data_IF_127595454087
#
_entry.id   IF_127595454087
#
_cell.length_a   1.000
_cell.length_b   1.000
_cell.length_c   1.000
_cell.angle_alpha   90.00
_cell.angle_beta   90.00
_cell.angle_gamma   90.00
#
_symmetry.space_group_name_H-M   'P 1'
#
loop_
_entity.id
_entity.type
_entity.pdbx_description
1 polymer ?
#
# COMPACT_ATOMS: atom_id res chain seq x y z
N UNK A 1 17.63 -36.07 39.98
CA UNK A 1 17.73 -35.53 39.08
C UNK A 1 16.61 -34.79 38.29
N UNK A 2 16.43 -33.64 38.63
CA UNK A 2 15.23 -32.76 38.24
C UNK A 2 16.03 -31.51 38.10
N UNK A 3 16.17 -31.50 36.86
CA UNK A 3 16.90 -30.35 35.94
C UNK A 3 15.30 -29.72 35.40
N UNK A 4 14.12 -28.92 36.13
CA UNK A 4 13.08 -27.80 35.46
C UNK A 4 14.02 -27.31 35.18
N UNK A 5 13.67 -27.27 33.86
CA UNK A 5 14.06 -26.73 32.83
C UNK A 5 12.90 -25.53 32.72
N UNK A 6 13.95 -24.17 33.42
CA UNK A 6 13.12 -23.38 33.30
C UNK A 6 13.04 -22.40 31.87
N UNK A 7 12.21 -23.13 30.74
CA UNK A 7 11.96 -22.38 29.29
C UNK A 7 10.64 -21.28 30.08
N UNK A 8 11.32 -20.20 30.29
CA UNK A 8 10.96 -18.55 30.80
C UNK A 8 10.28 -18.77 29.21
N UNK A 9 9.38 -18.90 28.74
CA UNK A 9 9.06 -18.31 27.16
C UNK A 9 9.74 -16.71 27.09
N UNK A 10 9.63 -16.48 26.01
CA UNK A 10 9.94 -15.15 25.84
C UNK A 10 9.25 -14.60 25.81
N UNK A 11 9.20 -12.59 25.77
CA UNK A 11 8.09 -12.35 25.64
C UNK A 11 6.86 -12.36 24.58
N UNK A 12 5.68 -12.32 24.82
CA UNK A 12 4.84 -12.87 24.13
C UNK A 12 5.34 -12.05 22.53
N UNK A 13 4.23 -12.33 21.54
CA UNK A 13 4.63 -11.34 20.22
C UNK A 13 4.35 -10.75 20.27
N UNK A 14 4.81 -9.25 19.57
CA UNK A 14 4.50 -8.29 19.05
C UNK A 14 4.75 -7.49 18.22
N UNK A 15 3.80 -7.54 17.32
CA UNK A 15 3.74 -7.93 15.65
C UNK A 15 4.04 -6.18 14.92
N UNK A 16 3.49 -4.88 15.94
CA UNK A 16 3.65 -4.11 15.36
C UNK A 16 5.16 -3.31 16.44
N UNK A 17 5.36 -3.84 17.51
CA UNK A 17 6.56 -3.10 18.48
C UNK A 17 5.67 -2.19 19.35
N UNK A 18 4.70 -2.01 19.38
CA UNK A 18 4.16 -1.16 20.17
C UNK A 18 3.95 -1.21 22.23
N UNK A 19 4.36 -2.28 22.33
CA UNK A 19 4.95 -3.09 23.66
C UNK A 19 3.60 -3.54 24.11
N UNK A 20 2.34 -3.66 23.43
CA UNK A 20 1.55 -4.76 23.93
C UNK A 20 1.82 -5.45 23.10
N UNK A 21 1.53 -6.82 23.51
CA UNK A 21 1.44 -8.42 23.14
C UNK A 21 -0.13 -8.48 21.90
N UNK A 22 0.42 -9.19 20.94
CA UNK A 22 -0.42 -9.77 20.36
C UNK A 22 -1.78 -10.06 20.81
N UNK A 23 -1.83 -10.87 21.94
CA UNK A 23 -3.14 -11.37 22.52
C UNK A 23 -3.47 -10.34 23.70
N UNK A 24 -3.41 -9.17 23.68
CA UNK A 24 -3.40 -8.10 24.70
C UNK A 24 -3.73 -6.73 23.76
N UNK A 25 -3.47 -6.76 22.58
CA UNK A 25 -3.69 -5.73 21.47
C UNK A 25 -5.03 -5.74 20.66
N UNK A 26 -5.72 -4.40 20.21
CA UNK A 26 -7.14 -4.84 19.82
C UNK A 26 -6.50 -4.71 18.22
N UNK A 27 -5.28 -4.24 17.75
CA UNK A 27 -4.88 -4.12 16.27
C UNK A 27 -3.41 -4.15 16.19
N UNK A 28 -2.98 -5.28 16.73
CA UNK A 28 -1.89 -6.36 15.75
C UNK A 28 -1.02 -5.99 15.23
N UNK A 29 -1.10 -4.90 13.96
CA UNK A 29 0.07 -4.20 12.96
C UNK A 29 -0.35 -3.11 13.11
N UNK A 30 -0.90 -2.20 13.74
CA UNK A 30 -1.45 -0.86 14.25
C UNK A 30 -1.22 -0.19 12.37
N UNK A 31 -2.64 -0.74 11.49
CA UNK A 31 -2.37 0.07 10.21
C UNK A 31 -3.97 0.25 10.71
N UNK A 32 -4.42 0.66 11.26
CA UNK A 32 -5.76 1.50 11.80
C UNK A 32 -7.40 0.36 11.56
N UNK A 33 -6.75 -1.08 10.70
CA UNK A 33 -8.13 -1.69 11.27
C UNK A 33 -7.86 -2.67 12.01
N UNK A 34 -9.07 -2.78 13.00
CA UNK A 34 -8.85 -3.67 14.86
C UNK A 34 -9.12 -5.16 13.57
N UNK A 35 -8.47 -5.80 14.69
CA UNK A 35 -8.60 -7.36 14.07
C UNK A 35 -9.65 -8.18 13.73
N UNK A 36 -10.49 -7.74 14.52
CA UNK A 36 -12.05 -8.07 14.98
C UNK A 36 -12.96 -7.98 13.37
N UNK A 37 -12.37 -7.14 12.29
CA UNK A 37 -12.22 -6.53 11.42
C UNK A 37 -11.75 -6.60 10.01
N UNK A 38 -10.01 -7.35 10.67
CA UNK A 38 -9.21 -7.30 9.43
C UNK A 38 -8.68 -9.05 9.17
N UNK A 39 -8.59 -9.22 7.80
CA UNK A 39 -8.66 -10.19 6.82
C UNK A 39 -6.98 -10.51 7.86
N UNK A 40 -6.31 -10.14 7.52
CA UNK A 40 -4.84 -10.43 7.77
C UNK A 40 -4.24 -9.17 9.38
N UNK A 41 -5.01 -9.57 10.21
CA UNK A 41 -4.38 -8.78 11.54
C UNK A 41 -2.99 -8.46 12.02
N UNK A 42 -1.74 -9.60 11.14
CA UNK A 42 -0.67 -9.00 11.30
C UNK A 42 0.32 -8.58 10.26
N UNK A 43 -0.25 -8.21 9.06
CA UNK A 43 0.13 -7.88 7.55
C UNK A 43 -0.49 -6.22 7.69
N UNK A 44 0.20 -5.24 8.18
CA UNK A 44 -0.09 -4.19 7.63
C UNK A 44 -0.80 -3.61 6.98
N UNK A 45 -0.24 -4.03 5.73
CA UNK A 45 -0.48 -3.60 4.28
C UNK A 45 -1.53 -3.90 3.64
N UNK A 46 -2.15 -5.19 4.13
CA UNK A 46 -3.03 -5.76 3.74
C UNK A 46 -4.55 -5.98 4.89
N UNK A 47 -5.97 -5.42 4.61
CA UNK A 47 -7.21 -5.51 5.68
C UNK A 47 -8.34 -6.14 5.25
N UNK A 48 -7.90 -6.84 3.72
CA UNK A 48 -9.12 -7.17 3.20
C UNK A 48 -9.19 -8.21 2.36
N UNK A 49 -9.94 -9.51 2.39
CA UNK A 49 -10.00 -10.55 1.70
C UNK A 49 -11.42 -10.78 1.18
N UNK A 50 -11.91 -10.25 0.09
CA UNK A 50 -13.04 -10.19 -0.30
C UNK A 50 -13.48 -11.89 -0.88
N UNK A 51 -12.85 -12.80 -1.21
CA UNK A 51 -12.99 -13.70 -2.00
C UNK A 51 -12.43 -14.69 -0.74
N UNK A 52 -12.02 -14.75 0.15
CA UNK A 52 -11.37 -15.78 1.42
C UNK A 52 -10.20 -16.89 0.46
N UNK A 53 -9.78 -16.51 -0.35
CA UNK A 53 -8.63 -17.00 -0.26
C UNK A 53 -7.12 -17.12 0.25
N UNK A 54 -7.19 -16.43 1.23
CA UNK A 54 -5.76 -16.02 1.80
C UNK A 54 -5.03 -14.83 1.24
N UNK A 55 -5.07 -14.49 0.03
CA UNK A 55 -4.63 -13.28 -0.65
C UNK A 55 -5.37 -11.86 -0.63
N UNK A 56 -4.54 -10.74 0.43
CA UNK A 56 -5.58 -9.57 0.43
C UNK A 56 -5.53 -9.07 -0.97
N UNK A 57 -6.77 -8.31 -0.86
CA UNK A 57 -7.55 -7.35 -1.74
C UNK A 57 -6.24 -6.43 -2.37
N UNK A 58 -5.48 -6.24 -2.05
CA UNK A 58 -4.27 -5.32 -2.77
C UNK A 58 -3.50 -6.16 -3.68
N UNK A 59 -3.30 -7.46 -3.72
CA UNK A 59 -2.18 -8.18 -4.35
C UNK A 59 -3.14 -9.43 -5.00
N UNK A 60 -4.55 -9.47 -4.49
CA UNK A 60 -5.24 -11.00 -4.88
C UNK A 60 -5.44 -10.01 -6.35
N UNK A 61 -5.10 -10.98 -8.00
CA UNK A 61 -6.09 -10.61 -9.25
C UNK A 61 -7.35 -10.83 -9.64
N UNK A 62 -8.09 -12.04 -8.77
CA UNK A 62 -9.87 -12.56 -8.93
C UNK A 62 -10.52 -11.76 -7.51
N UNK A 63 -10.35 -11.09 -7.31
CA UNK A 63 -10.80 -9.89 -5.66
C UNK A 63 -12.55 -10.67 -5.60
N UNK A 64 -13.19 -10.60 -6.10
CA UNK A 64 -14.71 -11.75 -6.43
C UNK A 64 -14.62 -13.00 -6.52
N UNK A 65 -13.55 -13.51 -6.76
CA UNK A 65 -13.45 -15.29 -6.76
C UNK A 65 -14.35 -15.66 -7.78
N UNK A 66 -14.97 -14.95 -8.78
CA UNK A 66 -15.62 -15.56 -9.94
C UNK A 66 -14.80 -16.57 -10.73
N UNK A 67 -14.05 -16.54 -10.80
CA UNK A 67 -12.26 -17.12 -11.58
C UNK A 67 -11.84 -16.90 -12.82
N UNK A 68 -12.17 -15.52 -12.50
CA UNK A 68 -11.80 -14.32 -14.09
C UNK A 68 -10.66 -13.39 -13.25
N UNK A 69 -9.70 -12.54 -14.08
CA UNK A 69 -9.08 -11.58 -13.29
C UNK A 69 -9.76 -10.27 -13.05
N UNK A 70 -9.48 -9.37 -12.42
CA UNK A 70 -10.24 -8.30 -12.20
C UNK A 70 -10.29 -7.63 -13.69
N UNK A 71 -11.28 -6.49 -13.65
CA UNK A 71 -11.83 -5.62 -14.79
C UNK A 71 -11.66 -4.29 -14.66
N UNK A 72 -10.21 -3.75 -13.89
CA UNK A 72 -10.48 -2.64 -13.00
C UNK A 72 -10.67 -1.51 -13.85
N UNK A 73 -10.51 -1.06 -15.11
CA UNK A 73 -10.92 -0.29 -15.93
C UNK A 73 -12.13 -0.50 -16.54
N UNK A 74 -13.15 -1.55 -16.58
CA UNK A 74 -14.14 -2.05 -16.83
C UNK A 74 -14.39 -2.26 -18.34
N UNK A 75 -13.34 -1.91 -18.95
CA UNK A 75 -13.59 -2.10 -21.03
C UNK A 75 -14.30 -3.70 -20.71
N UNK A 76 -14.49 -4.81 -19.86
CA UNK A 76 -14.36 -5.98 -20.48
C UNK A 76 -13.42 -6.60 -20.87
N UNK A 77 -11.91 -6.68 -20.69
CA UNK A 77 -10.87 -7.20 -20.92
C UNK A 77 -10.41 -7.34 -19.25
N UNK A 78 -10.03 -8.82 -19.17
CA UNK A 78 -9.35 -8.89 -17.73
C UNK A 78 -8.10 -8.29 -17.69
N UNK A 79 -7.64 -7.54 -16.18
CA UNK A 79 -6.57 -7.01 -16.31
C UNK A 79 -5.04 -8.08 -16.54
N UNK A 80 -5.36 -9.09 -16.25
CA UNK A 80 -4.13 -10.31 -17.02
C UNK A 80 -3.87 -10.67 -18.30
N UNK A 81 -4.77 -9.94 -19.74
CA UNK A 81 -4.96 -10.07 -20.53
C UNK A 81 -4.59 -8.76 -21.07
N UNK A 82 -4.14 -7.34 -20.09
CA UNK A 82 -4.02 -6.43 -21.04
C UNK A 82 -2.91 -5.67 -20.30
N UNK A 83 -2.32 -4.35 -20.34
CA UNK A 83 -1.28 -3.17 -20.10
C UNK A 83 -1.53 -2.25 -19.41
N UNK A 84 -2.65 -1.92 -18.98
CA UNK A 84 -3.13 -0.86 -18.28
C UNK A 84 -4.66 -1.35 -17.84
N UNK A 85 -4.54 -1.47 -16.22
CA UNK A 85 -5.71 -2.27 -15.89
C UNK A 85 -6.78 -1.54 -14.78
N UNK A 86 -6.29 -0.07 -15.12
CA UNK A 86 -7.35 0.72 -14.67
C UNK A 86 -7.63 1.88 -15.54
N UNK A 87 -6.63 1.86 -16.64
CA UNK A 87 -7.06 2.46 -17.86
C UNK A 87 -7.08 4.45 -17.83
N UNK A 88 -5.73 4.51 -17.14
CA UNK A 88 -5.65 6.01 -16.81
C UNK A 88 -5.10 6.40 -17.80
N UNK A 89 -3.95 6.00 -18.64
CA UNK A 89 -3.38 5.65 -19.96
C UNK A 89 -1.61 5.45 -19.97
N UNK A 90 -1.28 5.36 -18.66
CA UNK A 90 -0.02 4.74 -17.97
C UNK A 90 0.30 3.25 -18.27
N UNK A 91 0.83 2.60 -19.03
CA UNK A 91 0.84 1.04 -18.70
C UNK A 91 1.83 0.74 -17.21
N UNK A 92 1.33 -0.25 -16.94
CA UNK A 92 1.70 -1.11 -15.46
C UNK A 92 3.26 -1.42 -15.71
N UNK A 93 3.73 -2.45 -14.95
CA UNK A 93 4.85 -2.38 -14.80
C UNK A 93 6.06 -2.68 -16.25
N UNK A 94 5.38 -3.29 -16.85
CA UNK A 94 5.81 -3.78 -18.64
C UNK A 94 6.50 -2.69 -19.27
N UNK A 95 6.11 -1.59 -19.44
CA UNK A 95 6.23 -0.66 -19.96
C UNK A 95 6.70 1.05 -19.48
N UNK A 96 7.53 1.72 -20.03
CA UNK A 96 7.97 3.07 -19.77
C UNK A 96 7.14 4.45 -19.96
N UNK A 97 6.86 5.06 -19.47
CA UNK A 97 6.94 5.32 -17.75
C UNK A 97 5.91 4.29 -17.09
N UNK A 98 6.45 3.55 -16.08
CA UNK A 98 5.69 2.64 -15.64
C UNK A 98 4.80 3.16 -14.37
N UNK A 99 3.21 2.95 -14.31
CA UNK A 99 2.38 3.26 -13.79
C UNK A 99 2.84 2.55 -11.89
N UNK A 100 2.86 3.88 -10.76
CA UNK A 100 3.18 3.36 -9.81
C UNK A 100 1.92 3.26 -8.96
N UNK A 101 1.13 3.32 -9.29
CA UNK A 101 -0.21 2.62 -8.71
C UNK A 101 -1.51 2.19 -9.86
N UNK A 102 -1.28 1.16 -10.48
CA UNK A 102 -1.77 0.49 -11.35
C UNK A 102 -3.24 -0.13 -10.66
N UNK A 103 -3.95 0.31 -10.16
CA UNK A 103 -5.29 0.39 -9.42
C UNK A 103 -5.84 1.34 -9.11
N UNK A 104 -5.42 2.73 -9.02
CA UNK A 104 -6.17 4.06 -9.09
C UNK A 104 -5.80 4.59 -10.00
N UNK A 105 -6.74 4.82 -11.18
CA UNK A 105 -6.81 5.34 -12.10
C UNK A 105 -7.05 6.96 -12.08
N UNK A 106 -6.35 7.50 -11.14
CA UNK A 106 -6.01 9.06 -10.56
C UNK A 106 -4.55 8.91 -10.40
N UNK A 107 -3.79 7.79 -9.93
CA UNK A 107 -2.54 8.13 -9.44
C UNK A 107 -1.89 7.14 -10.46
N UNK A 108 -0.70 7.82 -11.21
CA UNK A 108 0.35 7.02 -12.19
C UNK A 108 1.19 7.43 -11.62
N UNK A 109 2.19 7.95 -11.06
CA UNK A 109 3.44 8.46 -10.45
C UNK A 109 3.39 8.93 -8.75
N UNK A 110 4.83 8.53 -8.64
CA UNK A 110 4.89 8.73 -6.80
C UNK A 110 6.54 9.22 -7.25
N UNK A 111 6.73 10.57 -6.89
CA UNK A 111 7.57 11.38 -7.15
C UNK A 111 9.01 11.22 -6.37
N UNK A 112 8.62 11.01 -5.32
CA UNK A 112 9.57 10.95 -3.80
C UNK A 112 9.47 9.38 -3.24
N UNK A 113 8.81 8.41 -3.76
CA UNK A 113 8.44 7.00 -3.04
C UNK A 113 7.84 6.84 -1.64
N UNK A 114 7.60 7.80 -1.38
CA UNK A 114 6.48 7.61 0.21
C UNK A 114 5.08 6.97 -0.22
N UNK A 115 4.49 6.49 -1.34
CA UNK A 115 3.08 5.41 -1.55
C UNK A 115 2.07 6.35 -1.65
N UNK A 116 2.26 7.69 -2.08
CA UNK A 116 0.97 8.57 -2.25
C UNK A 116 1.51 9.28 -3.37
N UNK A 117 0.41 9.07 -4.38
CA UNK A 117 0.83 9.97 -5.41
C UNK A 117 0.46 11.16 -6.12
N UNK A 118 1.48 11.88 -7.17
CA UNK A 118 1.41 13.08 -7.31
C UNK A 118 0.20 13.84 -7.56
N UNK A 119 -0.70 13.40 -7.66
CA UNK A 119 -1.63 13.99 -7.69
C UNK A 119 -2.84 14.41 -6.30
N UNK A 120 -2.24 13.31 -5.07
CA UNK A 120 -2.76 13.54 -4.07
C UNK A 120 -2.11 13.71 -3.06
N UNK A 121 -0.64 13.75 -2.71
CA UNK A 121 0.26 14.42 -2.55
C UNK A 121 0.49 15.68 -2.33
N UNK A 122 1.12 16.34 -1.36
CA UNK A 122 1.26 17.79 -1.34
C UNK A 122 2.70 18.32 -0.98
N UNK A 123 3.90 17.10 -1.44
CA UNK A 123 5.22 17.51 -1.42
C UNK A 123 5.66 16.29 -1.96
N UNK A 124 5.32 16.68 -3.58
CA UNK A 124 5.53 15.74 -4.32
C UNK A 124 7.10 14.80 -4.67
N UNK A 125 7.89 15.61 -4.26
CA UNK A 125 9.49 15.73 -4.47
C UNK A 125 9.73 15.10 -2.86
N UNK A 126 9.28 14.98 -1.71
CA UNK A 126 10.10 14.56 -0.50
C UNK A 126 10.88 16.00 0.15
N UNK A 127 11.09 17.14 -0.38
CA UNK A 127 12.03 17.93 -0.29
C UNK A 127 11.81 18.54 0.99
N UNK A 128 10.42 19.14 1.83
CA UNK A 128 9.95 19.15 2.61
C UNK A 128 9.06 20.67 2.57
N UNK A 129 9.08 20.87 0.85
CA UNK A 129 8.59 22.46 0.95
C UNK A 129 7.12 21.68 0.15
N UNK A 130 5.91 22.15 0.57
CA UNK A 130 4.82 21.58 -0.26
C UNK A 130 4.35 21.78 -1.54
N UNK A 131 4.12 21.72 -2.49
CA UNK A 131 3.79 22.06 -4.27
C UNK A 131 3.51 23.32 -4.26
N UNK A 132 2.09 23.82 -3.61
CA UNK A 132 2.01 24.96 -3.34
C UNK A 132 2.63 25.83 -3.31
N UNK A 133 3.50 26.17 -2.23
CA UNK A 133 4.80 26.77 -2.03
C UNK A 133 5.49 27.17 -2.88
N UNK A 134 6.06 25.91 -3.59
CA UNK A 134 6.88 25.71 -4.71
C UNK A 134 6.63 26.32 -5.89
N UNK A 135 5.48 26.00 -6.25
CA UNK A 135 4.37 26.60 -7.45
C UNK A 135 4.48 28.04 -7.01
N UNK A 136 4.13 28.79 -5.90
CA UNK A 136 4.35 30.06 -6.07
C UNK A 136 5.56 31.04 -5.88
N UNK A 137 6.77 30.26 -5.33
CA UNK A 137 8.03 30.23 -5.69
C UNK A 137 8.74 30.65 -6.92
N UNK A 138 8.39 29.59 -7.74
CA UNK A 138 8.39 29.35 -8.94
C UNK A 138 9.88 28.39 -9.14
N UNK A 139 9.90 27.47 -8.13
CA UNK A 139 10.04 25.98 -8.24
C UNK A 139 9.91 24.89 -8.76
N UNK A 140 10.02 23.79 -8.91
CA UNK A 140 9.66 22.92 -9.43
C UNK A 140 9.53 21.43 -8.70
N UNK A 141 8.43 21.18 -8.26
CA UNK A 141 7.67 20.44 -7.25
C UNK A 141 8.11 19.11 -7.47
N UNK A 142 8.65 18.73 -8.73
CA UNK A 142 9.66 17.20 -9.08
C UNK A 142 10.98 17.00 -9.16
N UNK A 143 11.62 18.27 -8.12
CA UNK A 143 13.02 18.37 -8.49
C UNK A 143 13.04 18.69 -6.53
N UNK A 144 13.66 17.81 -6.33
CA UNK A 144 13.65 17.77 -4.70
C UNK A 144 15.38 18.80 -4.55
N UNK A 145 16.15 18.83 -5.69
CA UNK A 145 16.98 19.97 -5.89
C UNK A 145 16.83 21.18 -5.69
N UNK A 146 15.41 21.53 -5.99
CA UNK A 146 15.23 22.82 -6.70
C UNK A 146 14.11 23.67 -5.12
N UNK A 147 14.56 24.70 -4.42
CA UNK A 147 14.53 24.64 -3.08
C UNK A 147 13.67 26.44 -3.36
N UNK A 148 12.37 26.78 -3.03
CA UNK A 148 12.47 28.30 -3.00
C UNK A 148 13.69 29.29 -1.96
N UNK A 149 13.96 30.27 -2.70
CA UNK A 149 14.63 31.23 -1.87
C UNK A 149 14.76 32.19 -1.19
#
# INVERSE_FOLDING_TARGET
MDLALLVTAGPAPDADGDGKANDEDDDEDNDGVPDVRDAFPLEREETADADRDRIGDGMDADVDGDGRADDLNKNGVPDNEETDWDGDGVPNASAIPWDAFPRDPKEWRDSDRDGIGDNADTDDDGDGWSDEEEKRAGTDPLDATSFPR
#
